data_IF_794635590385
#
_entry.id   IF_794635590385
#
_cell.length_a   1.000
_cell.length_b   1.000
_cell.length_c   1.000
_cell.angle_alpha   90.00
_cell.angle_beta   90.00
_cell.angle_gamma   90.00
#
_symmetry.space_group_name_H-M   'P 1'
#
loop_
_entity.id
_entity.type
_entity.pdbx_description
1 polymer ?
#
# COMPACT_ATOMS: atom_id res chain seq x y z
N UNK A 1 26.63 -21.16 -0.65
CA UNK A 1 26.31 -19.79 -1.65
C UNK A 1 26.37 -18.32 -1.29
N UNK A 2 26.92 -17.59 -2.00
CA UNK A 2 25.94 -16.35 -1.67
C UNK A 2 25.28 -16.11 -2.60
N UNK A 3 24.23 -15.65 -1.47
CA UNK A 3 22.67 -15.00 -1.53
C UNK A 3 22.70 -13.96 -2.61
N UNK A 4 22.07 -13.85 -3.81
CA UNK A 4 22.35 -12.46 -4.85
C UNK A 4 20.63 -12.09 -4.44
N UNK A 5 20.83 -10.88 -4.17
CA UNK A 5 19.13 -10.48 -4.17
C UNK A 5 19.51 -9.43 -5.14
N UNK A 6 17.98 -9.44 -5.68
CA UNK A 6 17.80 -8.57 -6.93
C UNK A 6 16.25 -7.61 -6.57
N UNK A 7 16.25 -6.33 -6.55
CA UNK A 7 14.81 -5.74 -7.21
C UNK A 7 14.12 -6.14 -8.08
N UNK A 8 13.57 -6.92 -8.21
CA UNK A 8 12.73 -6.79 -9.99
C UNK A 8 12.29 -5.44 -10.09
N UNK A 9 12.22 -5.52 -11.36
CA UNK A 9 11.33 -4.35 -12.09
C UNK A 9 9.82 -4.20 -11.94
N UNK A 10 9.05 -3.14 -11.86
CA UNK A 10 7.42 -3.19 -11.21
C UNK A 10 6.80 -3.83 -12.36
N UNK A 11 7.16 -4.26 -13.51
CA UNK A 11 6.38 -5.05 -14.33
C UNK A 11 6.35 -6.59 -14.11
N UNK A 12 7.60 -7.11 -13.41
CA UNK A 12 7.58 -8.09 -12.70
C UNK A 12 6.15 -8.90 -11.92
N UNK A 13 6.04 -10.06 -12.28
CA UNK A 13 4.86 -10.29 -11.47
C UNK A 13 4.76 -10.10 -9.64
N UNK A 14 4.33 -9.83 -8.95
CA UNK A 14 3.31 -8.96 -8.08
C UNK A 14 2.53 -10.28 -7.05
N UNK A 15 2.72 -10.06 -6.23
CA UNK A 15 1.62 -11.34 -5.01
C UNK A 15 0.62 -10.09 -4.74
N UNK A 16 0.93 -8.46 -4.19
CA UNK A 16 0.15 -7.73 -3.92
C UNK A 16 0.38 -6.11 -4.74
N UNK A 17 -0.14 -5.71 -4.77
CA UNK A 17 -0.15 -4.08 -4.57
C UNK A 17 -0.63 -3.24 -3.43
N UNK A 18 0.16 -2.75 -2.64
CA UNK A 18 -0.13 -1.73 -1.42
C UNK A 18 -0.75 -0.65 -1.53
N UNK A 19 -1.93 -0.56 -0.63
CA UNK A 19 -2.29 0.92 -0.71
C UNK A 19 -2.61 1.62 0.65
N UNK A 20 -2.49 2.07 1.06
CA UNK A 20 -2.46 2.95 2.52
C UNK A 20 -3.59 4.29 2.38
N UNK A 21 -4.54 4.00 3.21
CA UNK A 21 -6.38 4.31 2.65
C UNK A 21 -6.20 5.89 3.43
N UNK A 22 -6.73 6.77 2.79
CA UNK A 22 -6.79 8.16 3.60
C UNK A 22 -7.66 7.99 4.65
N UNK A 23 -7.37 9.08 5.57
CA UNK A 23 -8.86 9.19 6.80
C UNK A 23 -8.47 10.60 7.31
N UNK A 24 -9.35 11.21 8.49
CA UNK A 24 -9.68 12.47 9.02
C UNK A 24 -8.57 12.91 9.69
N UNK A 25 -7.36 11.69 9.73
CA UNK A 25 -5.67 12.55 10.81
C UNK A 25 -4.75 12.40 9.77
N UNK A 26 -5.48 12.29 8.42
CA UNK A 26 -4.43 12.87 7.61
C UNK A 26 -4.35 13.71 6.93
N UNK A 27 -3.17 14.17 6.29
CA UNK A 27 -3.42 15.38 5.45
C UNK A 27 -4.19 15.96 4.39
N UNK A 28 -5.32 14.78 3.93
CA UNK A 28 -6.53 14.57 3.24
C UNK A 28 -8.39 15.42 3.54
N UNK A 29 -7.91 15.40 4.94
CA UNK A 29 -9.01 15.44 5.83
C UNK A 29 -9.69 16.56 5.11
N UNK A 30 -9.50 17.88 4.75
CA UNK A 30 -10.42 19.14 3.71
C UNK A 30 -10.84 18.75 2.74
N UNK A 31 -10.26 17.21 2.35
CA UNK A 31 -11.12 17.35 0.83
C UNK A 31 -11.27 15.37 0.94
N UNK A 32 -11.53 14.85 1.95
CA UNK A 32 -11.49 13.14 1.95
C UNK A 32 -11.93 12.43 1.57
N UNK A 33 -13.48 13.10 1.06
CA UNK A 33 -14.83 12.40 -0.08
C UNK A 33 -14.32 12.38 -1.11
N UNK A 34 -13.22 13.00 -1.79
CA UNK A 34 -12.40 13.80 -3.09
C UNK A 34 -11.87 12.62 -3.22
N UNK A 35 -10.92 12.32 -2.58
CA UNK A 35 -9.40 11.83 -2.39
C UNK A 35 -10.28 10.34 -2.06
N UNK A 36 -10.93 10.12 -1.18
CA UNK A 36 -11.53 8.66 -0.94
C UNK A 36 -12.41 8.45 -2.50
N UNK A 37 -13.10 9.17 -3.23
CA UNK A 37 -13.39 8.55 -4.40
C UNK A 37 -11.98 8.36 -5.18
N UNK A 38 -10.72 9.01 -5.63
CA UNK A 38 -10.40 8.61 -6.04
C UNK A 38 -9.57 7.31 -5.54
N UNK A 39 -9.23 6.79 -4.01
CA UNK A 39 -8.85 5.70 -3.71
C UNK A 39 -9.66 4.74 -4.49
N UNK A 40 -10.98 5.09 -4.20
CA UNK A 40 -11.69 3.80 -4.55
C UNK A 40 -11.28 3.48 -5.96
N UNK A 41 -11.63 4.04 -7.16
CA UNK A 41 -11.32 3.89 -8.38
C UNK A 41 -10.07 3.25 -8.40
N UNK A 42 -8.34 3.50 -7.33
CA UNK A 42 -7.16 3.02 -7.45
C UNK A 42 -7.69 1.53 -7.06
N UNK A 43 -8.50 1.36 -5.95
CA UNK A 43 -8.70 0.21 -5.43
C UNK A 43 -9.33 -0.63 -6.56
N UNK A 44 -10.87 -0.13 -7.04
CA UNK A 44 -11.35 -0.96 -8.41
C UNK A 44 -9.95 -1.44 -9.32
N UNK A 45 -9.19 -0.35 -10.22
CA UNK A 45 -8.47 -0.75 -11.13
C UNK A 45 -7.40 -1.54 -11.06
N UNK A 46 -6.67 -1.91 -9.60
CA UNK A 46 -6.12 -2.68 -8.97
C UNK A 46 -6.61 -3.82 -8.59
N UNK A 47 -7.81 -4.12 -8.03
CA UNK A 47 -8.27 -5.51 -7.55
C UNK A 47 -8.79 -6.41 -8.70
N UNK A 48 -9.33 -5.35 -9.32
CA UNK A 48 -9.69 -6.48 -11.00
C UNK A 48 -8.51 -7.36 -11.28
N UNK A 49 -7.58 -7.05 -11.65
CA UNK A 49 -6.19 -7.42 -12.06
C UNK A 49 -5.17 -8.52 -11.00
N UNK A 50 -4.96 -7.96 -9.72
CA UNK A 50 -4.50 -8.49 -8.99
C UNK A 50 -4.51 -8.31 -7.71
N UNK A 51 -4.29 -8.94 -6.84
CA UNK A 51 -4.48 -8.78 -5.07
C UNK A 51 -4.15 -7.38 -4.41
N UNK A 52 -5.26 -6.60 -3.92
CA UNK A 52 -4.63 -5.65 -3.42
C UNK A 52 -4.67 -5.76 -1.31
N UNK A 53 -3.37 -5.22 -1.18
CA UNK A 53 -3.13 -5.18 0.24
C UNK A 53 -3.10 -3.93 0.47
N UNK A 54 -4.32 -3.66 1.57
CA UNK A 54 -5.25 -2.72 1.95
C UNK A 54 -4.82 -2.24 3.46
N UNK A 55 -4.03 -1.10 3.86
CA UNK A 55 -3.58 -0.62 5.57
C UNK A 55 -4.28 0.58 6.11
N UNK A 56 -5.05 0.28 6.80
CA UNK A 56 -5.89 1.72 7.33
C UNK A 56 -6.20 1.17 8.76
N UNK A 57 -6.61 2.01 9.59
CA UNK A 57 -6.63 2.18 10.98
C UNK A 57 -8.13 1.48 10.74
N UNK A 58 -8.86 1.31 10.23
CA UNK A 58 -10.34 0.61 10.06
C UNK A 58 -10.50 0.80 8.35
N UNK A 59 -11.38 -0.78 7.89
CA UNK A 59 -11.77 -1.49 7.23
C UNK A 59 -12.82 0.21 6.56
N UNK A 60 -12.10 0.94 5.16
CA UNK A 60 -12.60 2.07 4.71
C UNK A 60 -14.10 1.68 4.41
N UNK A 61 -15.34 2.36 4.81
CA UNK A 61 -17.18 2.50 4.71
C UNK A 61 -17.37 2.57 3.27
N UNK A 62 -16.13 3.08 2.40
CA UNK A 62 -16.55 3.54 1.05
C UNK A 62 -16.05 2.12 0.03
N UNK A 63 -15.29 1.16 0.97
CA UNK A 63 -15.39 -0.42 0.45
C UNK A 63 -16.01 -1.15 0.91
N UNK A 64 -17.50 -1.41 1.75
CA UNK A 64 -18.32 -2.46 2.29
C UNK A 64 -18.56 -3.04 1.37
N UNK A 65 -19.57 -2.87 0.17
CA UNK A 65 -20.29 -3.50 -0.86
C UNK A 65 -19.57 -3.10 -2.10
N UNK A 66 -17.70 -3.56 -1.77
CA UNK A 66 -16.92 -3.43 -3.08
C UNK A 66 -16.52 -4.72 -3.77
N UNK A 67 -16.92 -4.39 -5.45
CA UNK A 67 -16.75 -5.34 -6.16
C UNK A 67 -15.90 -6.94 -6.32
N UNK A 68 -14.56 -6.54 -5.97
CA UNK A 68 -13.68 -6.71 -5.91
C UNK A 68 -13.29 -7.49 -4.06
N UNK A 69 -14.33 -7.28 -3.29
CA UNK A 69 -13.92 -7.29 -1.67
C UNK A 69 -12.73 -8.60 -1.37
N UNK A 70 -12.90 -9.88 -2.41
CA UNK A 70 -12.17 -11.33 -1.76
C UNK A 70 -11.09 -11.14 -2.56
N UNK A 71 -10.76 -9.85 -2.95
CA UNK A 71 -9.06 -9.32 -3.95
C UNK A 71 -8.58 -8.31 -2.73
N UNK A 72 -8.89 -8.72 -1.75
CA UNK A 72 -8.66 -7.75 -0.55
C UNK A 72 -8.16 -8.03 0.35
N UNK A 73 -6.92 -8.30 0.99
CA UNK A 73 -6.15 -8.31 1.95
C UNK A 73 -6.34 -6.89 2.97
N UNK A 74 -7.01 -7.15 3.73
CA UNK A 74 -6.96 -5.78 4.83
C UNK A 74 -6.08 -6.44 6.01
N UNK A 75 -5.30 -5.25 6.41
CA UNK A 75 -4.51 -5.30 7.74
C UNK A 75 -4.49 -3.63 8.24
N UNK A 76 -5.56 -4.10 9.50
CA UNK A 76 -5.53 -2.77 10.67
C UNK A 76 -4.08 -2.70 10.92
N UNK A 77 -3.95 -1.01 10.80
CA UNK A 77 -2.91 -0.57 11.34
C UNK A 77 -3.03 0.88 11.32
N UNK A 78 -2.04 1.43 12.39
CA UNK A 78 -2.57 3.10 12.29
C UNK A 78 -1.69 4.02 11.39
N UNK A 79 -1.84 4.87 10.81
CA UNK A 79 -1.54 5.62 9.80
C UNK A 79 -1.19 7.05 10.13
N UNK A 80 -0.39 8.21 9.48
CA UNK A 80 -0.47 9.20 9.50
C UNK A 80 -0.38 9.99 7.81
N UNK A 81 -0.20 8.93 6.89
CA UNK A 81 -0.21 9.10 5.28
C UNK A 81 -0.37 8.21 5.25
N UNK A 82 -0.22 8.74 3.70
CA UNK A 82 -1.18 7.59 2.65
C UNK A 82 -0.19 7.16 1.22
N UNK A 83 1.15 7.61 2.05
CA UNK A 83 2.33 7.08 0.51
C UNK A 83 2.93 6.11 0.79
N UNK A 84 2.29 4.75 0.27
CA UNK A 84 2.99 3.34 0.79
C UNK A 84 3.57 3.56 -0.09
N UNK A 85 4.42 4.30 -1.46
CA UNK A 85 5.76 4.48 -2.00
C UNK A 85 6.80 4.81 -1.28
N UNK A 86 6.52 5.81 -0.27
CA UNK A 86 7.64 5.86 -0.01
C UNK A 86 8.16 5.36 1.48
N UNK A 87 7.08 5.41 2.20
CA UNK A 87 7.06 4.33 3.36
C UNK A 87 7.07 2.77 3.60
N UNK A 88 6.80 2.43 2.75
CA UNK A 88 6.18 0.76 2.69
C UNK A 88 7.59 -0.16 2.49
N UNK A 89 7.64 -1.41 2.89
CA UNK A 89 9.29 -2.14 2.49
C UNK A 89 9.18 -2.12 0.90
N UNK A 90 10.93 -2.46 0.21
CA UNK A 90 10.85 -2.65 -0.63
C UNK A 90 11.51 -4.04 -0.54
N UNK A 91 10.34 -4.77 -1.61
CA UNK A 91 10.67 -6.62 -1.66
C UNK A 91 11.78 -6.74 -2.46
N UNK A 92 12.83 -7.61 -2.28
CA UNK A 92 14.21 -8.26 -2.68
C UNK A 92 13.79 -9.44 -3.19
N UNK A 93 13.96 -10.34 -4.32
CA UNK A 93 13.75 -11.40 -4.53
C UNK A 93 15.10 -12.30 -4.80
N UNK A 94 15.53 -13.79 -4.29
CA UNK A 94 16.37 -14.04 -4.38
C UNK A 94 15.69 -15.81 -4.97
N UNK A 95 16.73 -16.47 -5.90
CA UNK A 95 15.89 -17.12 -6.96
C UNK A 95 15.92 -18.86 -6.07
N UNK A 96 16.19 -18.44 -4.83
CA UNK A 96 16.27 -20.17 -4.07
C UNK A 96 15.86 -19.86 -2.74
N UNK A 97 15.05 -18.70 -2.20
CA UNK A 97 14.57 -18.15 -0.85
C UNK A 97 13.63 -17.48 -1.40
N UNK A 98 13.45 -16.89 0.10
CA UNK A 98 11.76 -15.91 0.33
C UNK A 98 12.40 -14.76 0.06
N UNK A 99 10.97 -13.69 -0.53
CA UNK A 99 11.64 -12.72 -0.84
C UNK A 99 11.86 -11.93 0.58
N UNK A 100 13.09 -10.87 0.58
CA UNK A 100 13.37 -9.95 1.41
C UNK A 100 12.89 -8.53 1.39
N UNK A 101 11.86 -8.64 3.06
CA UNK A 101 11.35 -6.81 2.74
C UNK A 101 12.45 -6.00 3.61
N UNK A 102 12.80 -4.98 2.79
CA UNK A 102 13.84 -3.83 3.10
C UNK A 102 12.68 -2.89 3.81
N UNK A 103 13.02 -2.38 5.26
CA UNK A 103 12.29 -1.54 5.83
C UNK A 103 13.17 -0.46 5.99
N UNK A 104 13.21 0.67 5.33
CA UNK A 104 13.50 1.57 5.56
C UNK A 104 13.16 2.71 5.98
N UNK A 105 14.01 3.77 7.40
CA UNK A 105 13.44 4.50 8.16
C UNK A 105 12.86 5.62 7.33
N UNK A 106 11.45 6.15 6.96
CA UNK A 106 10.76 7.05 6.45
C UNK A 106 10.85 8.31 7.74
N UNK A 107 10.80 9.44 7.34
CA UNK A 107 10.85 10.63 8.15
C UNK A 107 9.68 11.88 7.22
N UNK A 108 9.44 11.40 6.73
CA UNK A 108 8.10 12.29 5.80
C UNK A 108 8.75 13.21 5.23
N UNK A 109 9.49 12.85 4.09
CA UNK A 109 10.69 13.59 3.11
C UNK A 109 11.88 14.57 3.68
N UNK A 110 12.01 14.35 4.85
CA UNK A 110 13.12 15.12 4.97
C UNK A 110 12.32 16.41 6.41
N UNK A 111 11.52 15.40 7.17
CA UNK A 111 11.00 16.33 8.53
C UNK A 111 10.31 17.64 8.12
N UNK A 112 10.25 17.72 6.74
CA UNK A 112 8.94 18.81 6.35
C UNK A 112 8.22 19.51 7.44
N UNK A 113 7.18 18.88 8.12
CA UNK A 113 6.11 18.97 9.17
C UNK A 113 6.38 18.96 10.12
N UNK A 114 7.78 18.32 10.80
CA UNK A 114 7.88 18.19 12.34
C UNK A 114 8.33 19.94 13.12
#
# INVERSE_FOLDING_TARGET
MEKTYYLPAEWHKQSYIQLTWPHADTDWAYMLDEVETCFVRLATEIASRQPLLLVAPEFPAALADFPYRDQIAFVKCPTNDTWARDHAFITLQEKHSDPQLLDFCFNGWGMKFA
#
